data_IF_088187761273
#
_entry.id   IF_088187761273
#
_cell.length_a   1.000
_cell.length_b   1.000
_cell.length_c   1.000
_cell.angle_alpha   90.00
_cell.angle_beta   90.00
_cell.angle_gamma   90.00
#
_symmetry.space_group_name_H-M   'P 1'
#
loop_
_entity.id
_entity.type
_entity.pdbx_description
1 polymer ?
#
# COMPACT_ATOMS: atom_id res chain seq x y z
N UNK A 1 2.77 39.66 -27.94
CA UNK A 1 2.34 39.59 -26.62
C UNK A 1 1.70 38.30 -25.97
N UNK A 2 2.79 37.80 -25.32
CA UNK A 2 2.14 36.83 -24.43
C UNK A 2 1.20 36.70 -24.02
N UNK A 3 0.13 36.42 -23.52
CA UNK A 3 -0.63 36.57 -22.41
C UNK A 3 -0.29 35.94 -21.08
N UNK A 4 -0.71 36.44 -19.90
CA UNK A 4 -0.35 36.34 -18.93
C UNK A 4 -0.26 34.98 -18.43
N UNK A 5 0.36 33.75 -18.86
CA UNK A 5 0.24 32.46 -18.05
C UNK A 5 -0.42 32.49 -16.65
N UNK A 6 -1.44 31.92 -16.55
CA UNK A 6 -2.03 31.88 -15.25
C UNK A 6 -1.24 30.67 -14.46
N UNK A 7 -1.31 30.87 -13.42
CA UNK A 7 -0.47 29.27 -12.45
C UNK A 7 -1.31 28.93 -12.08
N UNK A 8 -0.80 27.44 -12.17
CA UNK A 8 -0.88 26.30 -12.44
C UNK A 8 -1.84 25.88 -10.89
N UNK A 9 -1.32 26.11 -9.97
CA UNK A 9 -2.08 26.93 -8.82
C UNK A 9 -3.23 27.56 -8.40
N UNK A 10 -3.67 28.66 -8.93
CA UNK A 10 -4.96 29.42 -9.13
C UNK A 10 -5.54 28.29 -10.14
N UNK A 11 -5.16 27.56 -11.11
CA UNK A 11 -6.27 27.12 -11.87
C UNK A 11 -6.74 25.65 -11.10
N UNK A 12 -6.33 25.00 -10.58
CA UNK A 12 -6.35 23.79 -9.57
C UNK A 12 -7.64 24.34 -8.74
N UNK A 13 -6.99 25.45 -7.85
CA UNK A 13 -7.90 26.23 -7.06
C UNK A 13 -9.44 26.72 -7.54
N UNK A 14 -9.36 27.72 -8.49
CA UNK A 14 -10.61 27.52 -9.38
C UNK A 14 -11.75 26.68 -10.04
N UNK A 15 -10.76 25.48 -10.29
CA UNK A 15 -11.47 23.79 -10.42
C UNK A 15 -12.12 23.45 -9.07
N UNK A 16 -11.42 23.71 -7.98
CA UNK A 16 -11.68 22.75 -6.63
C UNK A 16 -12.84 23.91 -6.01
N UNK A 17 -12.98 25.11 -6.36
CA UNK A 17 -13.93 25.87 -5.89
C UNK A 17 -14.89 26.04 -7.14
N UNK A 18 -14.91 25.84 -8.35
CA UNK A 18 -15.95 25.87 -9.33
C UNK A 18 -17.30 25.88 -8.84
N UNK A 19 -18.05 26.06 -8.88
CA UNK A 19 -19.40 25.92 -8.37
C UNK A 19 -20.13 25.41 -9.58
N UNK A 20 -20.82 24.45 -9.47
CA UNK A 20 -21.79 23.54 -9.99
C UNK A 20 -22.81 23.77 -9.33
N UNK A 21 -24.12 23.75 -10.68
CA UNK A 21 -25.30 23.30 -10.50
C UNK A 21 -25.81 22.02 -9.93
N UNK A 22 -26.77 21.12 -9.25
CA UNK A 22 -26.88 19.88 -8.88
C UNK A 22 -27.93 19.61 -10.46
N UNK A 23 -27.95 20.24 -11.23
CA UNK A 23 -28.64 19.51 -12.28
C UNK A 23 -27.21 18.88 -13.34
N UNK A 24 -26.20 19.98 -13.52
CA UNK A 24 -25.42 19.39 -14.00
C UNK A 24 -24.39 18.48 -13.02
N UNK A 25 -24.15 18.60 -11.97
CA UNK A 25 -23.95 16.79 -11.35
C UNK A 25 -24.44 16.19 -11.74
N UNK A 26 -25.96 16.03 -11.64
CA UNK A 26 -26.53 15.06 -11.61
C UNK A 26 -26.47 14.42 -13.27
N UNK A 27 -26.59 15.24 -14.32
CA UNK A 27 -26.06 15.13 -15.69
C UNK A 27 -24.96 14.46 -15.63
N UNK A 28 -23.61 15.10 -15.16
CA UNK A 28 -22.46 14.42 -14.83
C UNK A 28 -22.22 13.22 -14.66
N UNK A 29 -23.13 12.07 -13.99
CA UNK A 29 -22.27 11.14 -13.22
C UNK A 29 -23.49 9.98 -14.69
N UNK A 30 -24.03 10.39 -15.56
CA UNK A 30 -24.53 9.08 -16.31
C UNK A 30 -24.08 9.85 -17.99
N UNK A 31 -23.88 8.78 -18.99
CA UNK A 31 -23.68 8.69 -20.14
C UNK A 31 -24.86 10.42 -20.73
N UNK A 32 -24.32 10.96 -21.67
CA UNK A 32 -22.55 10.86 -22.36
C UNK A 32 -21.76 11.56 -21.17
N UNK A 33 -21.73 11.61 -19.75
CA UNK A 33 -20.85 12.69 -19.07
C UNK A 33 -20.12 14.07 -19.56
N UNK A 34 -21.34 15.21 -19.22
CA UNK A 34 -21.31 16.31 -19.64
C UNK A 34 -20.26 16.99 -18.81
N UNK A 35 -19.31 17.56 -18.58
CA UNK A 35 -18.59 18.44 -17.99
C UNK A 35 -19.13 19.58 -18.05
N UNK A 36 -19.32 20.11 -16.78
CA UNK A 36 -20.42 21.46 -16.61
C UNK A 36 -19.32 22.71 -17.30
N UNK A 37 -19.96 23.35 -17.33
CA UNK A 37 -19.12 24.93 -19.47
C UNK A 37 -18.64 25.49 -18.18
N UNK A 38 -18.66 26.08 -16.87
CA UNK A 38 -17.69 26.70 -16.17
C UNK A 38 -16.17 26.14 -15.91
N UNK A 39 -16.12 24.65 -15.52
CA UNK A 39 -15.24 23.65 -15.32
C UNK A 39 -14.74 23.27 -16.69
N UNK A 40 -15.55 22.87 -18.00
CA UNK A 40 -14.60 22.68 -19.31
C UNK A 40 -13.42 23.23 -19.66
N UNK A 41 -13.04 25.02 -19.62
CA UNK A 41 -11.88 25.88 -20.09
C UNK A 41 -10.84 25.24 -18.53
N UNK A 42 -10.82 25.38 -17.72
CA UNK A 42 -10.52 24.90 -16.44
C UNK A 42 -9.29 23.39 -16.68
N UNK A 43 -10.43 22.54 -16.68
CA UNK A 43 -10.06 20.74 -16.73
C UNK A 43 -9.33 20.91 -18.02
N UNK A 44 -9.34 21.44 -19.01
CA UNK A 44 -8.90 21.32 -20.55
C UNK A 44 -7.55 22.41 -20.67
N UNK A 45 -7.44 22.75 -19.98
CA UNK A 45 -6.01 23.10 -19.26
C UNK A 45 -5.02 22.21 -18.64
N UNK A 46 -5.73 22.16 -17.62
CA UNK A 46 -5.22 21.22 -16.40
C UNK A 46 -4.74 20.12 -17.07
N UNK A 47 -5.71 19.42 -17.37
CA UNK A 47 -5.24 17.87 -18.69
C UNK A 47 -3.98 18.46 -19.96
N UNK A 48 -4.17 19.43 -20.63
CA UNK A 48 -2.92 20.05 -21.32
C UNK A 48 -1.80 19.92 -20.78
N UNK A 49 -1.62 20.39 -19.75
CA UNK A 49 -0.35 20.77 -18.66
C UNK A 49 0.04 19.25 -17.86
N UNK A 50 -0.28 18.49 -17.59
CA UNK A 50 -0.58 17.00 -17.54
C UNK A 50 0.38 16.39 -19.19
N UNK A 51 -0.23 16.34 -19.78
CA UNK A 51 -0.38 15.82 -21.25
C UNK A 51 0.95 15.92 -21.62
N UNK A 52 1.30 17.17 -21.46
CA UNK A 52 2.45 18.14 -21.58
C UNK A 52 4.03 17.72 -21.37
N UNK A 53 3.92 17.11 -19.97
CA UNK A 53 4.60 16.82 -19.15
C UNK A 53 5.04 15.19 -18.68
N UNK A 54 3.86 14.83 -19.91
CA UNK A 54 3.84 13.20 -20.13
C UNK A 54 5.65 12.60 -20.77
N UNK A 55 6.14 11.59 -20.38
CA UNK A 55 7.92 11.68 -20.38
C UNK A 55 7.50 10.80 -22.23
N UNK A 56 8.49 11.02 -23.09
CA UNK A 56 7.70 10.50 -24.22
C UNK A 56 8.05 8.93 -24.08
N UNK A 57 8.91 8.51 -23.53
CA UNK A 57 8.96 7.10 -23.01
C UNK A 57 8.66 6.67 -21.98
N UNK A 58 8.35 5.37 -21.51
CA UNK A 58 8.73 4.75 -20.06
C UNK A 58 6.61 5.43 -19.30
N UNK A 59 6.93 5.15 -17.98
CA UNK A 59 5.49 5.24 -17.07
C UNK A 59 5.52 6.81 -16.38
N UNK A 60 7.06 7.06 -16.29
CA UNK A 60 6.68 8.50 -15.51
C UNK A 60 7.01 8.43 -14.18
N UNK A 61 7.39 9.50 -13.35
CA UNK A 61 7.30 9.15 -11.73
C UNK A 61 6.25 7.91 -11.42
N UNK A 62 6.31 7.78 -9.88
CA UNK A 62 5.47 7.39 -9.39
C UNK A 62 4.37 8.30 -8.86
N UNK A 63 3.17 8.24 -8.38
CA UNK A 63 2.19 9.14 -8.44
C UNK A 63 1.14 8.18 -7.28
N UNK A 64 0.78 8.97 -6.24
CA UNK A 64 -0.95 8.33 -5.16
C UNK A 64 -1.51 9.61 -5.56
N UNK A 65 -2.79 9.81 -5.88
CA UNK A 65 -3.84 10.49 -5.66
C UNK A 65 -4.61 10.45 -4.63
N UNK A 66 -4.83 9.52 -3.85
CA UNK A 66 -6.06 9.13 -2.73
C UNK A 66 -5.20 8.96 -1.45
N UNK A 67 -4.37 9.45 -0.14
CA UNK A 67 -3.86 9.19 0.54
C UNK A 67 -3.37 7.74 1.37
N UNK A 68 -4.81 6.89 1.07
CA UNK A 68 -4.32 5.45 0.97
C UNK A 68 -4.47 4.34 -0.07
N UNK A 69 -4.46 4.99 -1.53
CA UNK A 69 -4.67 4.48 -2.44
C UNK A 69 -3.16 3.67 -2.95
N UNK A 70 -3.61 2.96 -4.45
CA UNK A 70 -2.08 3.02 -4.95
C UNK A 70 -1.25 3.52 -5.04
N UNK A 71 -0.20 3.25 -5.47
CA UNK A 71 0.94 4.01 -6.29
C UNK A 71 0.75 3.39 -7.48
N UNK A 72 0.22 4.77 -8.38
CA UNK A 72 0.46 4.39 -10.10
C UNK A 72 1.25 5.10 -10.27
N UNK A 73 1.54 4.65 -11.71
CA UNK A 73 2.42 5.48 -12.66
C UNK A 73 1.80 6.75 -13.42
N UNK A 74 2.60 8.04 -13.07
CA UNK A 74 1.91 8.94 -14.08
C UNK A 74 0.95 9.49 -15.33
N UNK A 75 1.66 8.28 -16.19
CA UNK A 75 0.93 7.99 -17.36
C UNK A 75 -0.30 7.60 -17.08
N UNK A 76 -0.32 6.30 -16.54
CA UNK A 76 -1.74 6.17 -15.87
C UNK A 76 -2.47 6.73 -15.71
N UNK A 77 -2.13 7.74 -14.32
CA UNK A 77 -2.89 8.50 -13.80
C UNK A 77 -3.86 9.68 -14.66
N UNK A 78 -2.73 10.28 -15.52
CA UNK A 78 -3.39 11.57 -16.56
C UNK A 78 -4.26 10.32 -17.62
N UNK A 79 -3.82 9.34 -17.93
CA UNK A 79 -4.95 8.43 -18.72
C UNK A 79 -6.64 8.54 -18.48
N UNK A 80 -6.50 8.19 -16.80
CA UNK A 80 -7.35 8.21 -16.18
C UNK A 80 -7.97 9.34 -16.46
N UNK A 81 -7.75 10.18 -15.57
CA UNK A 81 -8.33 11.79 -15.39
C UNK A 81 -8.37 12.20 -17.24
N UNK A 82 -7.85 11.74 -18.18
CA UNK A 82 -8.70 12.08 -19.58
C UNK A 82 -9.70 11.73 -19.81
N UNK A 83 -10.27 10.17 -18.77
CA UNK A 83 -11.15 9.55 -19.80
C UNK A 83 -12.53 10.32 -19.10
N UNK A 84 -13.55 10.14 -20.72
CA UNK A 84 -14.88 10.58 -20.22
C UNK A 84 -15.96 10.18 -19.46
N UNK A 85 -15.82 8.95 -18.64
CA UNK A 85 -16.24 8.17 -17.86
C UNK A 85 -15.98 9.08 -16.74
N UNK A 86 -15.90 9.60 -16.27
CA UNK A 86 -15.71 10.16 -14.57
C UNK A 86 -16.49 10.88 -14.69
N UNK A 87 -17.80 11.54 -13.95
CA UNK A 87 -18.75 12.34 -13.91
C UNK A 87 -18.14 13.79 -13.86
N UNK A 88 -17.03 14.38 -12.68
CA UNK A 88 -16.42 15.26 -12.84
C UNK A 88 -15.03 15.26 -12.99
N UNK A 89 -14.58 16.15 -13.61
CA UNK A 89 -13.09 15.98 -13.70
C UNK A 89 -12.36 15.98 -12.07
N UNK A 90 -11.18 15.02 -11.71
CA UNK A 90 -10.34 15.34 -10.41
C UNK A 90 -9.68 16.31 -10.19
N UNK A 91 -10.02 17.65 -9.88
CA UNK A 91 -8.76 18.19 -10.19
C UNK A 91 -7.56 18.26 -8.77
N UNK A 92 -8.10 17.48 -7.35
CA UNK A 92 -7.62 16.99 -6.78
C UNK A 92 -6.27 15.40 -6.92
N UNK A 93 -6.91 14.78 -7.53
CA UNK A 93 -5.61 13.53 -8.55
C UNK A 93 -5.66 14.68 -9.81
N UNK A 94 -5.60 15.32 -9.99
CA UNK A 94 -4.86 16.16 -10.98
C UNK A 94 -3.88 16.93 -10.02
N UNK A 95 -3.67 17.60 -8.93
CA UNK A 95 -3.27 18.48 -8.15
C UNK A 95 -2.17 17.16 -8.00
N UNK A 96 -2.16 16.29 -7.37
CA UNK A 96 -1.06 15.25 -7.66
C UNK A 96 -0.35 14.51 -8.35
N UNK A 97 -0.87 14.70 -9.47
CA UNK A 97 -0.46 14.12 -10.72
C UNK A 97 1.28 15.39 -10.98
N UNK A 98 0.22 16.58 -10.66
CA UNK A 98 0.78 17.83 -11.13
C UNK A 98 2.13 18.28 -9.79
N UNK A 99 1.97 18.01 -8.53
CA UNK A 99 3.03 17.41 -7.76
C UNK A 99 3.95 16.46 -8.01
N UNK A 100 3.92 14.94 -8.31
CA UNK A 100 4.70 13.97 -9.09
C UNK A 100 5.62 14.53 -9.73
N UNK A 101 5.33 15.38 -10.78
CA UNK A 101 6.47 15.85 -12.01
C UNK A 101 6.76 16.98 -11.47
N UNK A 102 6.79 17.71 -10.04
CA UNK A 102 7.52 18.87 -9.72
C UNK A 102 6.56 20.08 -10.52
N UNK A 103 5.92 20.21 -11.32
CA UNK A 103 5.00 21.35 -11.70
C UNK A 103 4.23 21.82 -10.92
N UNK A 104 4.67 21.97 -9.42
CA UNK A 104 4.06 22.87 -8.64
C UNK A 104 5.19 23.19 -7.78
N UNK A 105 5.08 24.48 -7.08
CA UNK A 105 6.43 24.99 -5.97
C UNK A 105 5.55 24.99 -4.48
N UNK A 106 6.68 24.88 -3.91
CA UNK A 106 6.28 25.01 -2.14
C UNK A 106 5.29 25.78 -1.75
N UNK A 107 5.01 27.10 -2.53
CA UNK A 107 4.60 28.77 -2.08
C UNK A 107 3.25 28.00 -2.82
N UNK A 108 3.15 27.38 -4.25
CA UNK A 108 1.81 26.79 -5.02
C UNK A 108 1.61 26.30 -3.89
N UNK A 109 1.97 25.05 -3.29
CA UNK A 109 1.32 23.65 -2.36
C UNK A 109 0.81 24.54 -1.10
N UNK A 110 1.42 25.64 -0.13
CA UNK A 110 0.95 26.73 0.84
C UNK A 110 -0.65 26.76 0.23
N UNK A 111 -1.15 27.85 -1.07
CA UNK A 111 -1.96 28.24 -1.23
C UNK A 111 -3.17 27.00 -1.85
N UNK A 112 -2.82 26.17 -2.46
CA UNK A 112 -3.54 24.86 -2.82
C UNK A 112 -3.94 24.26 -1.91
N UNK A 113 -3.60 23.53 -0.52
CA UNK A 113 -3.78 22.45 0.32
C UNK A 113 -4.95 22.81 1.04
N UNK A 114 -5.41 23.88 1.54
CA UNK A 114 -6.87 24.43 1.93
C UNK A 114 -7.63 24.36 1.57
N UNK A 115 -7.80 24.08 0.15
CA UNK A 115 -8.75 23.52 -1.04
C UNK A 115 -8.60 22.09 -1.41
N UNK A 116 -7.56 21.41 -1.20
CA UNK A 116 -7.57 20.05 -1.21
C UNK A 116 -8.29 18.92 -0.19
N UNK A 117 -9.08 17.92 -0.22
CA UNK A 117 -9.72 17.08 0.77
C UNK A 117 -8.90 16.45 1.68
N UNK A 118 -9.46 15.79 2.38
CA UNK A 118 -8.23 14.85 3.88
C UNK A 118 -7.50 14.08 3.20
N UNK A 119 -8.86 13.22 2.16
CA UNK A 119 -8.69 11.78 1.65
C UNK A 119 -7.78 12.02 0.60
N UNK A 120 -6.68 13.66 0.27
CA UNK A 120 -6.32 13.24 -1.03
C UNK A 120 -4.69 12.78 -0.94
N UNK A 121 -4.16 12.32 -2.02
CA UNK A 121 -2.49 12.13 -2.12
C UNK A 121 -1.56 13.14 -1.52
N UNK A 122 -2.05 14.24 -1.53
CA UNK A 122 -0.52 15.11 -1.78
C UNK A 122 0.64 15.39 -0.82
N UNK A 123 0.20 14.92 0.27
CA UNK A 123 1.27 14.98 1.48
C UNK A 123 2.19 13.29 1.26
N UNK A 124 1.39 12.51 0.70
CA UNK A 124 1.85 11.41 0.57
C UNK A 124 3.00 11.13 -0.69
N UNK A 125 2.40 11.86 -1.64
CA UNK A 125 2.86 12.63 -2.99
C UNK A 125 4.73 13.33 -2.78
N UNK A 126 4.40 14.07 -1.82
CA UNK A 126 5.51 14.86 -1.68
C UNK A 126 6.47 13.64 -0.73
N UNK A 127 6.02 12.74 -0.12
CA UNK A 127 7.02 11.40 0.50
C UNK A 127 7.67 11.14 -0.85
N UNK A 128 6.81 10.55 -1.68
CA UNK A 128 7.22 10.09 -3.14
C UNK A 128 8.13 11.05 -3.30
N UNK A 129 8.12 11.57 -3.92
CA UNK A 129 9.12 12.66 -4.49
C UNK A 129 10.75 13.00 -3.93
N UNK A 130 9.91 13.34 -2.14
CA UNK A 130 11.35 12.98 -1.57
C UNK A 130 12.17 11.86 -1.85
N UNK A 131 11.42 10.57 -1.67
CA UNK A 131 11.89 9.26 -1.77
C UNK A 131 12.66 9.28 -2.99
N UNK A 132 12.04 9.61 -4.34
CA UNK A 132 12.78 9.70 -5.89
C UNK A 132 13.69 10.28 -5.93
N UNK A 133 14.29 11.08 -5.05
CA UNK A 133 15.11 12.62 -4.77
C UNK A 133 16.47 11.85 -4.07
N UNK A 134 16.18 10.69 -3.83
CA UNK A 134 16.73 10.01 -2.46
C UNK A 134 16.65 10.75 -1.05
N UNK A 135 15.99 11.35 -0.84
CA UNK A 135 16.04 12.09 0.55
C UNK A 135 15.28 11.48 1.45
N UNK A 136 15.71 10.34 2.12
CA UNK A 136 14.88 9.34 2.89
C UNK A 136 14.84 10.52 4.48
N UNK A 137 15.82 10.87 5.05
CA UNK A 137 15.53 11.48 6.23
C UNK A 137 14.79 13.13 5.88
N UNK A 138 14.14 13.73 4.82
CA UNK A 138 12.95 14.57 5.09
C UNK A 138 11.51 13.61 4.28
N UNK A 139 12.13 12.70 3.70
CA UNK A 139 10.56 11.85 3.54
C UNK A 139 9.87 11.03 5.00
N UNK A 140 10.93 10.88 5.93
CA UNK A 140 10.49 10.69 7.22
C UNK A 140 9.68 11.19 8.07
N UNK A 141 11.02 12.93 8.18
CA UNK A 141 10.19 14.23 8.36
C UNK A 141 8.66 13.66 8.25
N UNK A 142 8.88 14.16 6.49
CA UNK A 142 7.37 14.15 6.01
C UNK A 142 6.21 13.68 6.39
N UNK A 143 6.31 12.23 6.73
CA UNK A 143 5.87 10.95 6.88
C UNK A 143 5.24 10.94 8.01
N UNK A 144 6.59 11.47 9.36
CA UNK A 144 6.19 12.15 10.80
C UNK A 144 4.64 13.07 11.17
N UNK A 145 4.31 14.18 9.85
CA UNK A 145 3.75 15.12 9.84
C UNK A 145 2.39 14.87 9.61
N UNK A 146 2.10 13.42 9.20
CA UNK A 146 0.60 13.16 8.71
C UNK A 146 0.04 12.38 9.64
N UNK A 147 -1.05 12.53 9.63
CA UNK A 147 -2.42 12.17 10.52
C UNK A 147 -2.14 10.44 10.72
N UNK A 148 -2.17 10.21 11.52
CA UNK A 148 -2.15 8.58 12.31
C UNK A 148 -2.91 7.79 11.49
N UNK A 149 -3.89 8.07 11.06
CA UNK A 149 -4.68 7.39 9.85
C UNK A 149 -4.19 7.23 8.87
N UNK A 150 -3.58 8.22 8.06
CA UNK A 150 -2.86 8.05 6.71
C UNK A 150 -0.62 7.64 6.76
N UNK A 151 -0.41 8.01 8.40
CA UNK A 151 1.15 8.10 8.32
C UNK A 151 1.94 6.73 7.84
N UNK A 152 1.10 5.28 8.23
CA UNK A 152 1.71 4.10 8.13
C UNK A 152 1.57 4.00 6.66
N UNK A 153 1.05 4.46 5.88
CA UNK A 153 0.77 4.25 4.46
C UNK A 153 2.43 4.64 4.07
N UNK A 154 2.28 6.03 4.10
CA UNK A 154 4.01 7.10 4.15
C UNK A 154 4.97 5.70 4.49
N UNK A 155 4.73 5.70 5.52
CA UNK A 155 6.24 4.73 6.28
C UNK A 155 6.44 3.40 5.10
N UNK A 156 5.13 2.68 4.74
CA UNK A 156 5.26 1.55 3.64
C UNK A 156 5.75 2.05 2.83
N UNK A 157 5.22 3.14 1.90
CA UNK A 157 6.54 3.93 0.69
C UNK A 157 7.72 3.84 0.99
N UNK A 158 8.26 4.14 2.34
CA UNK A 158 9.65 4.48 2.81
C UNK A 158 10.24 2.80 2.63
N UNK A 159 9.17 2.37 3.75
CA UNK A 159 9.81 0.69 3.89
C UNK A 159 9.36 -0.17 2.19
N UNK A 160 9.21 -0.21 1.46
CA UNK A 160 9.31 -0.57 -0.09
C UNK A 160 10.93 0.17 -0.79
N UNK A 161 10.72 1.54 -0.56
CA UNK A 161 12.47 1.96 -1.09
C UNK A 161 13.59 0.91 -0.44
N UNK A 162 13.32 1.08 1.07
CA UNK A 162 14.60 0.26 1.83
C UNK A 162 14.66 -0.84 1.27
N UNK A 163 13.45 -1.74 1.25
CA UNK A 163 13.52 -3.10 0.87
C UNK A 163 13.83 -3.19 -0.46
N UNK A 164 13.66 -2.27 -1.23
CA UNK A 164 13.90 -2.28 -2.98
C UNK A 164 15.77 -2.29 -3.04
N UNK A 165 16.40 -1.56 -1.67
CA UNK A 165 17.55 -1.17 -2.00
C UNK A 165 18.93 -2.10 -0.92
N UNK A 166 17.54 -3.20 -0.95
CA UNK A 166 18.29 -4.50 0.17
C UNK A 166 18.68 -3.70 1.45
N UNK A 167 18.19 -2.51 2.22
CA UNK A 167 18.66 -2.11 3.47
C UNK A 167 17.38 -2.85 4.28
N UNK A 168 17.91 -4.01 4.39
CA UNK A 168 17.23 -5.00 6.06
C UNK A 168 16.98 -3.93 7.09
N UNK A 169 18.28 -3.30 7.64
CA UNK A 169 18.16 -2.75 8.61
C UNK A 169 17.42 -1.66 8.76
N UNK A 170 17.22 -0.90 7.50
CA UNK A 170 16.75 0.10 7.94
C UNK A 170 15.22 -0.08 7.46
N UNK A 171 14.88 -1.21 7.13
CA UNK A 171 13.58 -1.86 6.92
C UNK A 171 13.07 -1.65 7.86
N UNK A 172 13.39 -2.62 8.80
CA UNK A 172 13.11 -3.45 10.06
C UNK A 172 13.03 -2.31 11.12
N UNK A 173 14.02 -1.29 11.24
CA UNK A 173 14.32 -0.15 11.48
C UNK A 173 12.49 0.78 12.11
N UNK A 174 12.07 0.85 10.97
CA UNK A 174 10.53 1.39 11.01
C UNK A 174 9.53 0.64 11.05
N UNK A 175 9.61 -1.15 11.56
CA UNK A 175 8.52 -1.70 11.57
C UNK A 175 7.55 -0.95 12.10
N UNK A 176 7.84 -0.78 13.55
CA UNK A 176 6.66 0.07 14.09
C UNK A 176 5.71 0.53 13.27
N UNK A 177 5.91 1.64 12.36
CA UNK A 177 5.27 2.73 11.55
C UNK A 177 4.70 2.09 10.80
N UNK A 178 4.27 0.41 10.43
CA UNK A 178 3.86 -0.17 9.54
C UNK A 178 2.50 -0.69 9.51
N UNK A 179 1.81 -0.27 10.56
CA UNK A 179 0.67 -0.91 11.00
C UNK A 179 0.01 -2.16 10.28
N UNK A 180 0.57 -2.83 10.74
CA UNK A 180 1.06 -4.35 10.26
C UNK A 180 -0.33 -5.12 10.61
N UNK A 181 -1.15 -4.84 11.01
CA UNK A 181 -2.54 -5.16 11.48
C UNK A 181 -3.41 -4.75 10.07
N UNK A 182 -3.21 -3.92 9.59
CA UNK A 182 -3.86 -3.31 8.44
C UNK A 182 -3.61 -3.65 7.31
N UNK A 183 -4.27 -4.18 6.01
CA UNK A 183 -3.79 -4.17 4.90
C UNK A 183 -2.88 -5.35 4.79
N UNK A 184 -2.96 -6.77 5.04
CA UNK A 184 -2.32 -7.84 5.73
C UNK A 184 -1.64 -8.15 4.44
N UNK A 185 -2.34 -8.44 2.99
CA UNK A 185 -1.29 -8.23 1.79
C UNK A 185 -0.05 -7.88 1.22
N UNK A 186 -0.24 -6.51 1.11
CA UNK A 186 0.98 -5.29 1.25
C UNK A 186 1.97 -6.05 2.04
N UNK A 187 1.80 -6.12 2.83
CA UNK A 187 3.26 -7.14 3.51
C UNK A 187 3.52 -7.87 2.81
N UNK A 188 2.84 -8.83 2.24
CA UNK A 188 3.58 -9.99 1.62
C UNK A 188 4.35 -9.39 0.15
N UNK A 189 3.79 -8.25 -0.40
CA UNK A 189 4.35 -7.39 -1.24
C UNK A 189 5.72 -6.53 -0.65
N UNK A 190 5.96 -6.36 0.03
CA UNK A 190 7.16 -5.87 1.18
C UNK A 190 7.79 -7.26 1.30
N UNK A 191 7.56 -7.37 1.88
CA UNK A 191 8.28 -8.96 1.98
C UNK A 191 8.99 -9.40 0.35
N UNK A 192 8.34 -9.64 -0.36
CA UNK A 192 8.79 -9.52 -1.67
C UNK A 192 10.36 -9.19 -2.35
N UNK A 193 9.59 -7.47 -2.01
CA UNK A 193 10.51 -6.44 -2.45
C UNK A 193 11.62 -6.50 -1.81
N UNK A 194 11.71 -6.97 -0.23
CA UNK A 194 13.06 -7.31 0.69
C UNK A 194 13.73 -8.33 0.58
N UNK A 195 12.95 -9.60 -0.15
CA UNK A 195 13.65 -10.63 -0.11
C UNK A 195 14.68 -10.38 -1.71
N UNK A 196 13.97 -9.15 -3.04
CA UNK A 196 14.73 -9.23 -3.72
C UNK A 196 15.83 -8.23 -3.91
N UNK A 197 15.36 -6.68 -2.99
CA UNK A 197 16.34 -6.28 -2.90
C UNK A 197 17.98 -6.71 -1.89
N UNK A 198 17.84 -7.61 -1.25
CA UNK A 198 18.82 -8.30 -0.32
C UNK A 198 19.59 -9.20 -1.26
N UNK A 199 19.06 -10.05 -1.72
CA UNK A 199 19.35 -10.90 -2.37
C UNK A 199 20.01 -10.21 -3.81
N UNK A 200 19.80 -8.99 -4.27
CA UNK A 200 20.35 -8.22 -5.53
C UNK A 200 21.66 -7.88 -4.76
N UNK A 201 21.91 -7.21 -3.08
CA UNK A 201 22.24 -6.42 -2.57
C UNK A 201 23.53 -7.28 -2.03
N UNK A 202 23.35 -8.87 -1.66
CA UNK A 202 23.93 -9.67 -0.88
C UNK A 202 24.91 -10.58 -2.05
N UNK A 203 24.50 -10.80 -3.02
CA UNK A 203 24.85 -10.73 -4.29
C UNK A 203 24.53 -12.56 -4.61
N UNK A 204 23.04 -13.08 -3.99
CA UNK A 204 22.57 -14.35 -3.98
C UNK A 204 21.34 -14.34 -4.85
N UNK A 205 20.94 -15.84 -5.50
CA UNK A 205 19.68 -15.28 -6.96
C UNK A 205 18.39 -15.87 -5.36
N UNK A 206 17.38 -15.43 -5.46
CA UNK A 206 16.27 -15.93 -5.54
C UNK A 206 15.65 -17.03 -5.41
N UNK A 207 15.12 -17.71 -5.31
CA UNK A 207 14.70 -18.71 -5.38
C UNK A 207 13.02 -18.46 -6.49
N UNK A 208 13.24 -19.55 -7.17
CA UNK A 208 11.33 -19.04 -7.79
C UNK A 208 10.84 -18.71 -7.42
N UNK A 209 9.45 -18.45 -7.10
CA UNK A 209 7.69 -17.88 -6.39
C UNK A 209 7.58 -19.14 -5.58
N UNK A 210 8.11 -20.47 -5.67
CA UNK A 210 7.85 -20.68 -4.00
C UNK A 210 8.88 -21.34 -3.18
N UNK A 211 10.09 -20.25 -3.31
CA UNK A 211 10.89 -20.24 -2.19
C UNK A 211 10.53 -18.89 -1.69
N UNK A 212 10.02 -18.40 -1.72
CA UNK A 212 9.98 -16.54 -1.26
C UNK A 212 9.83 -16.64 0.04
N UNK A 213 8.93 -17.81 0.68
CA UNK A 213 8.94 -17.64 2.39
C UNK A 213 10.76 -18.06 3.12
N UNK A 214 11.56 -19.36 2.58
CA UNK A 214 12.82 -19.85 2.49
C UNK A 214 13.76 -18.62 2.50
N UNK A 215 13.67 -17.81 1.70
CA UNK A 215 14.35 -16.76 1.02
C UNK A 215 13.98 -15.61 2.35
N UNK A 216 13.05 -15.32 2.75
CA UNK A 216 12.35 -14.61 3.98
C UNK A 216 12.64 -14.93 4.99
N UNK A 217 12.74 -16.15 4.97
CA UNK A 217 13.56 -16.90 6.41
C UNK A 217 14.39 -15.87 6.78
N UNK A 218 15.81 -16.97 6.26
CA UNK A 218 17.14 -16.28 5.49
C UNK A 218 17.55 -14.56 5.94
N UNK A 219 16.66 -13.85 5.07
CA UNK A 219 16.37 -12.63 5.51
C UNK A 219 16.29 -12.12 6.62
N UNK A 220 15.24 -12.90 7.25
CA UNK A 220 14.26 -12.64 9.14
C UNK A 220 15.59 -12.84 9.91
N UNK A 221 16.46 -14.39 9.84
CA UNK A 221 17.47 -14.92 10.48
C UNK A 221 18.53 -14.01 10.49
N UNK A 222 18.98 -13.32 9.41
CA UNK A 222 20.02 -12.94 9.28
C UNK A 222 20.26 -11.30 9.24
N UNK A 223 18.90 -10.79 9.51
CA UNK A 223 18.41 -8.96 9.42
C UNK A 223 17.68 -8.36 10.45
N UNK A 224 16.43 -9.32 11.19
CA UNK A 224 15.81 -9.23 11.93
C UNK A 224 15.96 -9.69 13.46
N UNK A 225 16.79 -10.22 13.82
CA UNK A 225 17.43 -10.70 15.05
C UNK A 225 17.80 -9.48 15.56
N UNK A 226 17.26 -9.40 17.16
CA UNK A 226 17.25 -8.25 18.17
C UNK A 226 16.62 -6.91 17.37
N UNK A 227 16.34 -6.80 15.93
CA UNK A 227 15.39 -5.39 15.94
C UNK A 227 14.11 -5.73 16.03
N UNK A 228 13.34 -6.68 15.66
CA UNK A 228 12.30 -7.36 15.73
C UNK A 228 11.82 -8.10 16.93
N UNK A 229 10.60 -8.22 17.13
CA UNK A 229 10.27 -9.02 18.04
C UNK A 229 9.95 -10.24 17.22
N UNK A 230 10.10 -11.48 18.08
CA UNK A 230 9.70 -12.86 17.82
C UNK A 230 8.15 -12.30 16.76
N UNK A 231 6.70 -11.93 17.65
CA UNK A 231 5.75 -12.71 16.87
C UNK A 231 5.89 -11.59 15.78
N UNK A 232 6.26 -10.15 15.58
CA UNK A 232 6.69 -9.54 14.12
C UNK A 232 7.48 -10.35 13.23
N UNK A 233 8.30 -11.15 13.58
CA UNK A 233 9.02 -11.91 12.33
C UNK A 233 7.84 -12.88 11.95
N UNK A 234 7.15 -13.74 12.96
CA UNK A 234 6.31 -14.38 12.27
C UNK A 234 4.95 -14.16 11.90
N UNK A 235 4.65 -12.57 12.22
CA UNK A 235 3.43 -11.86 11.17
C UNK A 235 4.36 -11.90 9.46
N UNK A 236 4.97 -11.55 10.00
CA UNK A 236 5.73 -10.96 8.33
C UNK A 236 5.97 -12.93 7.02
N UNK A 237 6.56 -13.84 7.99
CA UNK A 237 6.74 -14.82 7.20
C UNK A 237 4.84 -15.58 7.11
N UNK A 238 3.96 -15.54 7.99
CA UNK A 238 2.74 -15.66 7.79
C UNK A 238 2.13 -14.88 6.84
N UNK A 239 2.54 -13.71 6.63
CA UNK A 239 1.96 -12.80 5.35
C UNK A 239 2.37 -13.53 4.41
N UNK A 240 3.53 -13.47 3.72
CA UNK A 240 4.21 -14.43 3.05
C UNK A 240 3.93 -15.78 2.65
N UNK A 241 3.80 -16.87 3.68
CA UNK A 241 2.81 -18.17 3.36
C UNK A 241 1.41 -18.23 2.81
N UNK A 242 1.07 -17.04 3.66
CA UNK A 242 -0.63 -16.86 2.97
C UNK A 242 -0.41 -16.79 1.42
N UNK A 243 0.43 -15.21 1.04
CA UNK A 243 0.43 -15.41 -0.17
C UNK A 243 1.03 -15.97 -1.44
N UNK A 244 1.63 -17.24 -0.93
CA UNK A 244 2.06 -17.91 -2.10
C UNK A 244 1.18 -19.49 -1.71
N UNK A 245 0.17 -19.77 -0.92
CA UNK A 245 -0.35 -20.60 -0.49
C UNK A 245 -1.78 -20.65 -1.44
N UNK A 246 -2.17 -21.46 -1.96
CA UNK A 246 -3.40 -21.75 -2.75
C UNK A 246 -4.65 -21.50 -1.26
N UNK A 247 -5.78 -21.03 -2.15
CA UNK A 247 -7.25 -20.26 -0.98
C UNK A 247 -7.48 -21.59 -0.32
N UNK A 248 -7.13 -22.88 -0.64
CA UNK A 248 -7.70 -23.88 -0.58
C UNK A 248 -6.32 -25.09 -0.73
N UNK A 249 -6.01 -25.65 0.14
CA UNK A 249 -4.12 -26.07 -0.22
C UNK A 249 -4.74 -27.54 0.31
N UNK A 250 -4.24 -28.70 -0.74
CA UNK A 250 -4.35 -30.10 -0.33
C UNK A 250 -3.43 -30.25 0.72
N UNK A 251 -2.50 -29.37 1.03
CA UNK A 251 -1.44 -29.63 1.55
C UNK A 251 -0.62 -28.79 2.41
N UNK A 252 0.06 -27.99 3.75
CA UNK A 252 0.47 -27.50 3.76
C UNK A 252 1.64 -26.69 3.42
N UNK A 253 1.86 -25.79 3.67
CA UNK A 253 3.08 -25.05 2.77
C UNK A 253 4.35 -25.84 3.94
N UNK A 254 5.76 -26.46 2.88
CA UNK A 254 6.83 -26.88 3.86
C UNK A 254 6.96 -26.26 5.42
N UNK A 255 7.05 -25.23 5.33
CA UNK A 255 7.59 -24.17 6.35
C UNK A 255 6.47 -23.52 7.52
N UNK A 256 5.03 -23.60 6.94
CA UNK A 256 3.91 -23.40 7.88
C UNK A 256 3.82 -24.22 9.38
N UNK A 257 3.90 -25.26 9.60
CA UNK A 257 4.36 -26.07 10.82
C UNK A 257 5.15 -25.21 11.44
N UNK A 258 6.28 -24.98 11.18
CA UNK A 258 7.90 -24.28 11.91
C UNK A 258 6.91 -23.03 12.26
N UNK A 259 6.02 -22.22 11.56
CA UNK A 259 5.46 -21.06 12.27
C UNK A 259 4.33 -21.38 12.85
N UNK A 260 3.66 -22.26 12.91
CA UNK A 260 2.77 -22.23 13.71
C UNK A 260 3.02 -22.96 14.80
N UNK A 261 4.31 -23.63 15.39
CA UNK A 261 4.73 -24.05 16.46
C UNK A 261 5.22 -23.41 17.44
N UNK A 262 5.92 -22.08 16.48
CA UNK A 262 7.19 -20.84 17.01
C UNK A 262 5.59 -19.90 17.82
N UNK A 263 4.46 -19.69 16.90
CA UNK A 263 3.20 -18.71 17.25
C UNK A 263 2.27 -19.50 18.26
N UNK A 264 2.44 -20.72 18.21
CA UNK A 264 2.09 -21.76 19.37
C UNK A 264 2.83 -21.38 20.62
N UNK A 265 4.13 -21.34 20.88
CA UNK A 265 5.04 -21.16 22.07
C UNK A 265 5.22 -19.94 22.49
N UNK A 266 4.80 -18.67 22.18
CA UNK A 266 3.94 -17.58 22.48
C UNK A 266 2.90 -17.67 23.66
N UNK A 267 3.03 -18.13 24.50
CA UNK A 267 2.42 -18.51 25.26
C UNK A 267 2.02 -16.84 26.40
N UNK A 268 1.48 -16.93 27.62
CA UNK A 268 0.41 -16.41 28.58
C UNK A 268 1.78 -15.30 28.76
N UNK A 269 2.68 -16.10 29.45
CA UNK A 269 4.02 -15.07 29.80
C UNK A 269 3.91 -13.86 29.11
N UNK A 270 3.77 -13.89 27.53
CA UNK A 270 3.93 -12.89 27.16
C UNK A 270 3.06 -11.45 27.25
N UNK A 271 2.17 -11.75 27.73
CA UNK A 271 1.30 -10.61 28.53
C UNK A 271 -0.38 -10.84 27.74
N UNK A 272 -1.23 -10.27 27.83
CA UNK A 272 -2.28 -10.48 26.95
C UNK A 272 -2.44 -10.06 25.86
N UNK A 273 -1.81 -8.53 25.24
CA UNK A 273 -1.52 -8.25 24.20
C UNK A 273 -0.95 -9.20 23.30
N UNK A 274 0.04 -9.52 23.62
CA UNK A 274 0.93 -10.57 22.78
C UNK A 274 0.07 -11.80 22.48
N UNK A 275 -0.68 -12.19 23.06
CA UNK A 275 -1.41 -13.48 23.10
C UNK A 275 -3.02 -13.34 22.22
N UNK A 276 -3.44 -12.10 22.24
CA UNK A 276 -4.55 -11.79 21.28
C UNK A 276 -3.97 -11.29 19.98
N UNK A 277 -2.81 -10.68 19.80
CA UNK A 277 -2.14 -10.50 18.37
C UNK A 277 -1.79 -11.84 17.97
N UNK A 278 -1.40 -12.98 18.69
CA UNK A 278 -0.93 -14.05 18.18
C UNK A 278 -1.97 -14.73 17.75
N UNK A 279 -3.12 -14.97 18.29
CA UNK A 279 -4.10 -15.91 18.42
C UNK A 279 -5.15 -15.31 16.91
N UNK A 280 -4.70 -13.80 17.01
CA UNK A 280 -5.38 -13.32 15.18
C UNK A 280 -4.54 -13.78 14.50
N UNK A 281 -3.15 -14.37 14.72
CA UNK A 281 -2.30 -14.55 13.71
C UNK A 281 -2.21 -15.91 13.30
N UNK A 282 -2.50 -17.11 13.98
CA UNK A 282 -3.24 -18.05 13.66
C UNK A 282 -4.47 -18.51 13.22
N UNK A 283 -5.48 -17.32 13.80
CA UNK A 283 -6.62 -17.52 12.80
C UNK A 283 -6.60 -17.46 11.50
N UNK A 284 -5.71 -16.05 11.25
CA UNK A 284 -5.31 -15.41 9.96
C UNK A 284 -4.77 -16.65 8.67
N UNK A 285 -3.85 -17.20 9.28
CA UNK A 285 -2.92 -18.49 8.71
C UNK A 285 -4.53 -19.59 7.85
N UNK A 286 -5.05 -19.32 8.66
CA UNK A 286 -6.24 -20.65 8.69
C UNK A 286 -6.78 -21.18 6.78
N UNK A 287 -6.85 -19.88 5.82
CA UNK A 287 -6.63 -20.16 4.23
C UNK A 287 -6.05 -20.93 4.01
N UNK A 288 -4.17 -20.92 5.15
CA UNK A 288 -3.44 -21.39 3.81
C UNK A 288 -2.93 -22.81 4.53
N UNK A 289 -4.15 -23.22 5.25
CA UNK A 289 -4.42 -24.72 5.64
C UNK A 289 -4.52 -25.78 5.00
N UNK A 290 -3.99 -27.04 4.74
CA UNK A 290 -4.14 -28.29 4.12
C UNK A 290 -4.50 -29.47 4.75
N UNK A 291 -3.47 -29.72 6.10
CA UNK A 291 -4.38 -30.56 6.91
C UNK A 291 -4.48 -30.42 8.16
N UNK A 292 -5.37 -31.78 8.72
CA UNK A 292 -6.34 -31.68 10.01
C UNK A 292 -5.53 -31.84 10.84
N UNK A 293 -3.99 -32.23 11.04
CA UNK A 293 -3.78 -32.25 12.73
C UNK A 293 -2.98 -30.43 12.78
N UNK A 294 -2.73 -29.60 11.68
CA UNK A 294 -2.15 -28.11 11.91
C UNK A 294 -3.39 -27.42 12.75
N UNK A 295 -4.69 -27.56 11.63
CA UNK A 295 -5.76 -27.25 11.64
C UNK A 295 -6.13 -27.55 13.35
N UNK A 296 -6.18 -28.73 13.72
CA UNK A 296 -6.40 -29.52 15.46
C UNK A 296 -5.13 -28.26 16.52
N UNK A 297 -4.29 -28.49 16.25
CA UNK A 297 -3.04 -27.68 16.62
C UNK A 297 -3.66 -26.04 17.17
N UNK A 298 -3.32 -25.66 16.19
CA UNK A 298 -4.14 -23.86 16.12
C UNK A 298 -5.01 -23.97 17.09
N UNK A 299 -6.23 -24.41 16.67
CA UNK A 299 -7.70 -24.59 17.28
C UNK A 299 -7.42 -24.75 18.64
N UNK A 300 -6.49 -25.77 19.22
CA UNK A 300 -5.96 -26.01 20.68
C UNK A 300 -5.47 -25.01 21.44
N UNK A 301 -4.54 -24.17 20.72
CA UNK A 301 -3.77 -22.78 20.92
C UNK A 301 -4.16 -21.87 21.38
N UNK A 302 -5.69 -21.80 20.21
CA UNK A 302 -5.93 -19.97 20.26
C UNK A 302 -6.91 -20.31 21.49
N UNK A 303 -6.45 -19.07 22.02
CA UNK A 303 -7.37 -18.85 23.59
C UNK A 303 -8.68 -18.08 23.19
N UNK A 304 -8.22 -17.22 22.58
CA UNK A 304 -9.71 -15.61 22.25
C UNK A 304 -10.66 -16.56 21.67
N UNK A 305 -11.54 -16.44 21.97
CA UNK A 305 -12.87 -16.86 21.53
C UNK A 305 -13.67 -16.69 20.49
N UNK A 306 -13.52 -15.44 19.78
CA UNK A 306 -13.60 -14.97 18.71
C UNK A 306 -13.20 -15.29 17.48
N UNK A 307 -12.10 -16.27 17.75
CA UNK A 307 -10.85 -16.76 16.13
C UNK A 307 -11.76 -17.80 15.98
N UNK A 308 -11.57 -18.56 16.80
CA UNK A 308 -12.65 -19.99 17.09
C UNK A 308 -13.61 -20.54 16.02
N UNK A 309 -14.18 -19.32 15.52
CA UNK A 309 -15.42 -20.08 14.51
C UNK A 309 -15.22 -20.81 13.20
N UNK A 310 -14.59 -19.98 12.45
CA UNK A 310 -13.95 -20.61 11.49
C UNK A 310 -12.78 -21.67 11.68
N UNK A 311 -12.32 -22.00 12.79
CA UNK A 311 -11.19 -22.91 12.92
C UNK A 311 -11.46 -24.58 13.23
N UNK A 312 -12.90 -25.21 12.64
CA UNK A 312 -13.67 -25.75 12.73
C UNK A 312 -13.55 -27.42 12.01
N UNK A 313 -13.19 -26.27 10.35
CA UNK A 313 -13.13 -27.24 9.45
C UNK A 313 -12.00 -26.99 8.34
N UNK A 314 -11.16 -27.25 7.52
CA UNK A 314 -10.43 -27.31 6.81
C UNK A 314 -10.85 -26.37 5.27
N UNK A 315 -10.15 -25.55 4.94
CA UNK A 315 -10.83 -23.85 3.97
C UNK A 315 -11.67 -25.12 2.34
N UNK A 316 -10.45 -26.11 2.47
CA UNK A 316 -11.27 -26.93 1.31
C UNK A 316 -12.90 -27.69 1.49
N UNK A 317 -12.58 -27.46 2.89
CA UNK A 317 -14.13 -28.74 3.27
C UNK A 317 -15.38 -27.35 3.12
N UNK A 318 -15.03 -26.47 3.49
CA UNK A 318 -15.98 -24.91 3.83
C UNK A 318 -16.03 -24.27 2.56
N UNK A 319 -15.51 -24.52 1.32
CA UNK A 319 -15.77 -24.18 -0.17
C UNK A 319 -16.89 -24.90 -0.53
N UNK A 320 -17.86 -24.33 -1.18
CA UNK A 320 -19.41 -24.89 -1.92
C UNK A 320 -18.72 -25.38 -3.19
N UNK A 321 -19.69 -26.82 -3.06
CA UNK A 321 -19.23 -27.54 -4.01
C UNK A 321 -19.61 -26.55 -5.39
N UNK A 322 -18.26 -26.45 -6.04
CA UNK A 322 -18.67 -26.09 -7.76
C UNK A 322 -18.09 -24.96 -7.89
N UNK A 323 -16.89 -25.05 -7.00
CA UNK A 323 -15.70 -23.92 -7.46
C UNK A 323 -14.79 -24.21 -7.68
N UNK A 324 -14.46 -24.71 -9.16
CA UNK A 324 -13.91 -25.07 -9.91
C UNK A 324 -13.35 -24.16 -10.88
#
# INVERSE_FOLDING_TARGET
MTSPRIPLADLLIAGLTASTTAAERAAAVRPPYPVPAAIAPIRDHVLRELEVRLPPDGDGPRTVTRALGPVESYRETVRVLGLPRRALFDFDDAACALIAVGALAADDMEDLAPFLPTWCGYRRQLVLNRLAAGDLAGARASAAELEDEYRWRAYRDIGAELAARGDATGFFAEWRHYAIAREREDLAELAKLLVAGVAGREGWNPAPAGGLVEDLQRVVDGHAAGVLPELDQLVLLSAAIRSVTDSCPQRDHPLLDRVVDRLVAIGPAAGKAAVHRRDAELAALWPAIGNRDTLARIRQAVQTPGFRENLTILPRDAAPAGSD
#
